data_IF_384419844349
#
_entry.id   IF_384419844349
#
_cell.length_a   1.000
_cell.length_b   1.000
_cell.length_c   1.000
_cell.angle_alpha   90.00
_cell.angle_beta   90.00
_cell.angle_gamma   90.00
#
_symmetry.space_group_name_H-M   'P 1'
#
loop_
_entity.id
_entity.type
_entity.pdbx_description
1 polymer ?
#
# COMPACT_ATOMS: atom_id res chain seq x y z
N UNK A 1 -43.60 -15.63 -24.01
CA UNK A 1 -43.04 -14.58 -24.36
C UNK A 1 -42.22 -14.46 -22.36
N UNK A 2 -43.07 -14.26 -21.22
CA UNK A 2 -42.56 -14.33 -20.01
C UNK A 2 -41.65 -15.14 -19.45
N UNK A 3 -41.33 -16.53 -20.27
CA UNK A 3 -39.95 -17.31 -19.66
C UNK A 3 -38.89 -16.67 -19.98
N UNK A 4 -38.86 -16.09 -21.01
CA UNK A 4 -37.62 -15.65 -22.14
C UNK A 4 -36.84 -14.39 -21.64
N UNK A 5 -37.89 -13.70 -20.71
CA UNK A 5 -37.43 -11.93 -19.85
C UNK A 5 -36.96 -12.78 -18.50
N UNK A 6 -37.24 -13.72 -17.88
CA UNK A 6 -36.32 -13.97 -16.59
C UNK A 6 -35.14 -14.64 -16.51
N UNK A 7 -34.41 -15.33 -18.28
CA UNK A 7 -32.91 -15.55 -18.74
C UNK A 7 -32.58 -14.34 -18.67
N UNK A 8 -32.88 -13.45 -19.94
CA UNK A 8 -32.29 -12.25 -19.61
C UNK A 8 -31.37 -11.81 -18.63
N UNK A 9 -32.51 -11.62 -17.25
CA UNK A 9 -32.29 -10.77 -15.88
C UNK A 9 -30.97 -11.81 -15.24
N UNK A 10 -30.89 -12.63 -15.42
CA UNK A 10 -29.58 -13.18 -14.95
C UNK A 10 -28.66 -13.57 -15.86
N UNK A 11 -28.36 -13.35 -16.89
CA UNK A 11 -27.64 -12.98 -17.35
C UNK A 11 -26.69 -11.47 -17.34
N UNK A 12 -27.06 -10.96 -16.53
CA UNK A 12 -26.44 -9.36 -15.97
C UNK A 12 -25.51 -9.24 -14.77
N UNK A 13 -25.80 -10.03 -13.70
CA UNK A 13 -25.34 -10.22 -12.54
C UNK A 13 -23.93 -10.87 -12.52
N UNK A 14 -23.50 -11.79 -13.74
CA UNK A 14 -22.22 -11.97 -13.88
C UNK A 14 -21.02 -11.13 -13.93
N UNK A 15 -21.62 -10.56 -15.06
CA UNK A 15 -20.41 -9.37 -15.42
C UNK A 15 -19.87 -7.94 -14.43
N UNK A 16 -20.48 -8.33 -13.33
CA UNK A 16 -20.24 -7.17 -12.25
C UNK A 16 -19.10 -7.44 -11.62
N UNK A 17 -19.36 -8.74 -10.70
CA UNK A 17 -17.91 -9.61 -10.23
C UNK A 17 -16.39 -9.13 -10.57
N UNK A 18 -16.34 -9.09 -11.64
CA UNK A 18 -15.16 -9.45 -12.50
C UNK A 18 -14.49 -7.99 -12.65
N UNK A 19 -15.41 -6.90 -13.71
CA UNK A 19 -15.18 -5.80 -13.47
C UNK A 19 -15.11 -4.79 -12.02
N UNK A 20 -15.59 -5.18 -10.94
CA UNK A 20 -14.96 -5.36 -9.50
C UNK A 20 -13.82 -5.51 -8.89
N UNK A 21 -13.56 -6.85 -9.42
CA UNK A 21 -12.52 -7.70 -8.54
C UNK A 21 -11.20 -6.87 -9.84
N UNK A 22 -11.39 -6.32 -10.68
CA UNK A 22 -10.46 -5.74 -11.89
C UNK A 22 -10.10 -4.10 -11.49
N UNK A 23 -11.36 -3.64 -11.07
CA UNK A 23 -10.93 -2.09 -10.70
C UNK A 23 -10.39 -2.07 -9.04
N UNK A 24 -10.74 -3.37 -8.50
CA UNK A 24 -10.39 -3.34 -7.09
C UNK A 24 -8.48 -3.34 -6.85
N UNK A 25 -8.07 -4.18 -7.79
CA UNK A 25 -7.17 -4.30 -7.89
C UNK A 25 -5.92 -2.88 -8.91
N UNK A 26 -6.44 -2.47 -9.24
CA UNK A 26 -5.58 -0.97 -9.59
C UNK A 26 -5.99 0.04 -8.67
N UNK A 27 -6.91 0.07 -8.25
CA UNK A 27 -7.29 0.62 -6.93
C UNK A 27 -6.43 0.28 -5.76
N UNK A 28 -5.93 -0.47 -5.60
CA UNK A 28 -5.25 -0.97 -4.71
C UNK A 28 -3.67 -0.76 -5.20
N UNK A 29 -3.52 -0.90 -6.08
CA UNK A 29 -2.05 -0.82 -6.96
C UNK A 29 -1.91 0.73 -6.49
N UNK A 30 -2.88 1.36 -6.76
CA UNK A 30 -2.80 3.08 -6.77
C UNK A 30 -2.32 3.54 -4.92
N UNK A 31 -3.29 2.89 -4.22
CA UNK A 31 -2.67 3.21 -2.89
C UNK A 31 -1.55 2.37 -2.84
N UNK A 32 -1.07 1.09 -3.03
CA UNK A 32 0.43 1.00 -2.45
C UNK A 32 1.04 2.11 -3.35
N UNK A 33 1.50 2.38 -4.85
CA UNK A 33 1.90 3.46 -5.39
C UNK A 33 1.86 4.75 -4.42
N UNK A 34 0.74 5.35 -4.34
CA UNK A 34 0.35 6.84 -3.16
C UNK A 34 1.22 6.60 -1.53
N UNK A 35 1.62 5.94 -1.41
CA UNK A 35 2.34 5.26 -0.23
C UNK A 35 3.90 5.28 -0.15
N UNK A 36 4.22 4.34 -1.20
CA UNK A 36 6.00 5.31 -2.06
C UNK A 36 5.89 6.11 -2.25
N UNK A 37 5.14 6.97 -3.12
CA UNK A 37 5.09 8.21 -3.85
C UNK A 37 5.29 9.24 -2.44
N UNK A 38 4.31 9.30 -1.58
CA UNK A 38 3.54 10.36 -0.51
C UNK A 38 5.08 10.10 0.44
N UNK A 39 6.36 9.39 0.51
CA UNK A 39 7.13 9.20 1.17
C UNK A 39 8.23 9.54 0.67
N UNK A 40 8.36 9.37 -0.64
CA UNK A 40 9.60 9.64 -1.50
C UNK A 40 9.40 11.18 -2.30
N UNK A 41 8.53 11.89 -1.95
CA UNK A 41 8.26 13.49 -2.43
C UNK A 41 7.90 14.16 -1.38
N UNK A 42 7.73 14.02 -0.33
CA UNK A 42 7.11 14.57 0.95
C UNK A 42 5.33 14.87 1.22
N UNK A 43 4.89 13.98 0.37
CA UNK A 43 3.29 13.88 -0.34
C UNK A 43 2.16 13.93 0.36
N UNK A 44 1.95 14.64 1.85
CA UNK A 44 0.88 13.97 2.35
C UNK A 44 -0.44 13.94 1.86
N UNK A 45 -0.45 14.55 1.32
CA UNK A 45 -1.98 14.33 -0.09
C UNK A 45 -1.96 13.02 -0.43
N UNK A 46 -0.83 12.14 -0.60
CA UNK A 46 -1.01 10.86 -1.17
C UNK A 46 -1.12 9.77 -0.33
N UNK A 47 -0.16 10.52 0.90
CA UNK A 47 -0.20 9.67 2.39
C UNK A 47 -1.76 9.17 2.80
N UNK A 48 -2.89 10.45 3.06
CA UNK A 48 -3.78 10.70 3.26
C UNK A 48 -4.68 10.06 2.55
N UNK A 49 -4.37 9.85 1.26
CA UNK A 49 -5.21 8.73 0.02
C UNK A 49 -4.79 7.50 0.58
N UNK A 50 -3.76 6.99 0.87
CA UNK A 50 -3.67 5.49 1.01
C UNK A 50 -3.48 4.71 1.95
N UNK A 51 -3.28 5.84 3.25
CA UNK A 51 -2.68 5.50 4.99
C UNK A 51 -4.02 5.46 5.86
N UNK A 52 -4.77 4.72 5.80
CA UNK A 52 -5.65 5.15 7.13
C UNK A 52 -5.11 5.46 8.17
N UNK A 53 -5.81 6.63 8.86
CA UNK A 53 -5.86 7.17 10.36
C UNK A 53 -5.47 6.67 11.42
N UNK A 54 -5.74 5.14 11.65
CA UNK A 54 -5.34 4.37 12.69
C UNK A 54 -4.54 3.43 12.41
N UNK A 55 -3.77 3.72 11.16
CA UNK A 55 -2.52 2.71 10.53
C UNK A 55 -1.52 2.52 11.49
N UNK A 56 -0.49 1.57 11.74
CA UNK A 56 0.45 1.20 12.09
C UNK A 56 1.15 0.53 11.54
N UNK A 57 2.44 1.36 11.17
CA UNK A 57 3.94 0.71 10.55
C UNK A 57 4.74 0.46 11.77
N UNK A 58 5.06 -0.85 11.72
CA UNK A 58 5.53 -1.38 13.11
C UNK A 58 7.01 -2.13 11.78
N UNK A 59 8.13 -2.47 11.98
CA UNK A 59 8.74 -2.95 11.57
C UNK A 59 10.64 -2.83 12.24
N UNK A 60 11.77 -3.20 11.54
CA UNK A 60 13.14 -3.34 11.73
C UNK A 60 14.00 -3.15 11.16
N UNK A 61 15.06 -2.42 11.95
CA UNK A 61 15.90 -1.60 11.30
C UNK A 61 17.15 -2.51 11.55
N UNK A 62 18.34 -2.32 11.02
CA UNK A 62 19.53 -3.23 11.09
C UNK A 62 20.80 -2.41 11.65
N UNK A 63 21.25 -2.26 12.98
CA UNK A 63 21.98 -1.18 13.21
C UNK A 63 23.51 -1.47 12.38
N UNK A 64 23.96 -0.56 11.80
CA UNK A 64 24.96 -0.43 11.14
C UNK A 64 26.54 -1.05 12.28
N UNK A 65 26.58 -0.74 13.23
CA UNK A 65 27.59 -1.04 14.24
C UNK A 65 27.57 -2.45 15.16
N UNK A 66 26.18 -2.92 15.29
CA UNK A 66 26.01 -4.46 15.87
C UNK A 66 25.40 -5.03 15.22
N UNK A 67 25.18 -4.96 14.16
CA UNK A 67 24.68 -5.70 12.83
C UNK A 67 23.40 -6.48 13.41
N UNK A 68 22.62 -6.14 14.70
CA UNK A 68 21.60 -6.52 15.10
C UNK A 68 20.41 -5.63 14.39
N UNK A 69 19.08 -6.81 14.44
CA UNK A 69 17.72 -6.10 14.57
C UNK A 69 17.35 -4.94 15.66
N UNK A 70 16.69 -4.14 15.92
CA UNK A 70 15.84 -3.38 16.55
C UNK A 70 14.42 -3.39 15.97
N UNK A 71 13.47 -2.78 16.91
CA UNK A 71 11.92 -2.72 16.07
C UNK A 71 11.68 -1.67 16.61
N UNK A 72 10.91 -0.61 16.01
CA UNK A 72 10.22 0.30 16.29
C UNK A 72 8.77 0.67 15.81
N UNK A 73 7.79 1.07 16.24
CA UNK A 73 6.37 1.60 15.84
C UNK A 73 6.41 3.00 15.27
N UNK A 74 5.93 3.27 14.50
CA UNK A 74 5.34 4.61 13.74
C UNK A 74 3.80 4.52 13.34
N UNK A 75 3.08 5.69 14.12
CA UNK A 75 2.45 6.07 13.86
C UNK A 75 1.77 6.67 12.71
N UNK A 76 0.19 6.75 12.03
CA UNK A 76 0.51 7.62 11.18
C UNK A 76 0.44 9.07 11.20
N UNK A 77 0.96 10.03 12.49
CA UNK A 77 1.49 11.03 12.63
C UNK A 77 2.38 10.99 12.27
N UNK A 78 3.49 9.86 12.56
CA UNK A 78 5.25 10.01 12.27
C UNK A 78 5.02 9.64 10.88
N UNK A 79 4.20 8.75 10.58
CA UNK A 79 4.25 9.23 8.56
C UNK A 79 4.07 10.24 7.97
N UNK A 80 3.24 11.05 8.39
CA UNK A 80 2.83 12.15 8.13
C UNK A 80 4.24 13.49 8.25
N UNK A 81 4.83 13.22 9.72
CA UNK A 81 5.64 14.22 9.91
C UNK A 81 7.00 13.52 8.96
N UNK A 82 7.40 12.82 9.27
CA UNK A 82 8.52 11.90 8.37
C UNK A 82 8.03 12.86 6.71
N UNK A 83 7.11 12.54 5.85
CA UNK A 83 6.96 13.10 4.43
C UNK A 83 7.15 14.55 4.72
N UNK A 84 6.95 15.37 5.45
CA UNK A 84 6.63 16.61 5.48
C UNK A 84 7.94 17.22 5.87
N UNK A 85 9.01 16.32 6.63
CA UNK A 85 10.17 16.05 6.45
C UNK A 85 11.63 16.36 5.73
N UNK A 86 10.75 14.84 4.64
CA UNK A 86 10.96 14.67 3.25
C UNK A 86 11.43 16.28 2.56
N UNK A 87 9.98 16.46 2.29
CA UNK A 87 10.00 17.78 1.65
C UNK A 87 10.83 19.36 1.96
N UNK A 88 10.97 19.60 3.62
CA UNK A 88 11.25 20.37 3.83
C UNK A 88 12.55 20.36 3.89
N UNK A 89 13.74 19.10 3.90
CA UNK A 89 14.71 18.77 4.15
C UNK A 89 15.11 18.51 2.44
N UNK A 90 14.39 18.84 1.25
CA UNK A 90 14.71 18.86 -0.42
C UNK A 90 15.55 17.13 -0.03
N UNK A 91 15.31 16.44 0.51
CA UNK A 91 14.92 15.26 0.50
C UNK A 91 14.50 14.22 -0.69
N UNK A 92 13.38 14.84 -1.45
CA UNK A 92 12.73 14.26 -2.26
C UNK A 92 13.64 13.21 -3.20
N UNK A 93 12.80 12.57 -3.96
CA UNK A 93 13.36 10.96 -4.75
C UNK A 93 12.52 11.07 -5.53
N UNK A 94 12.81 9.93 -6.82
CA UNK A 94 12.05 9.32 -7.81
C UNK A 94 12.15 7.72 -7.61
N UNK A 95 11.03 7.10 -8.19
CA UNK A 95 11.46 5.61 -7.94
C UNK A 95 12.72 5.12 -9.00
N UNK A 96 12.35 4.19 -9.33
CA UNK A 96 13.72 3.73 -10.02
C UNK A 96 13.06 2.38 -10.01
N UNK A 97 13.40 1.48 -10.99
CA UNK A 97 12.65 -0.06 -11.94
C UNK A 97 13.09 -0.85 -10.35
N UNK A 98 13.71 -0.82 -9.52
CA UNK A 98 14.36 -1.81 -8.53
C UNK A 98 12.79 -1.61 -7.18
N UNK A 99 12.47 -0.33 -7.37
CA UNK A 99 11.45 0.07 -6.17
C UNK A 99 10.43 0.16 -6.80
N UNK A 100 9.43 -0.81 -5.91
CA UNK A 100 8.07 -0.69 -6.86
C UNK A 100 6.88 -2.15 -5.66
N UNK A 101 5.48 -1.97 -6.51
CA UNK A 101 4.94 -2.34 -5.63
C UNK A 101 4.38 -3.23 -6.48
N UNK A 102 4.02 -4.60 -5.41
CA UNK A 102 3.54 -5.90 -5.55
C UNK A 102 2.60 -6.64 -4.93
N UNK A 103 1.18 -6.58 -5.64
CA UNK A 103 0.05 -7.51 -5.38
C UNK A 103 0.04 -8.64 -5.06
N UNK A 104 -0.36 -9.33 -3.73
CA UNK A 104 -0.30 -10.52 -3.37
C UNK A 104 -1.49 -11.09 -3.85
N UNK A 105 -2.37 -10.17 -3.21
CA UNK A 105 -3.81 -11.05 -3.02
C UNK A 105 -5.08 -9.68 -2.63
N UNK A 106 -6.12 -10.01 -3.46
CA UNK A 106 -7.01 -9.14 -3.30
C UNK A 106 -8.67 -9.95 -3.46
N UNK A 107 -9.50 -9.76 -2.13
CA UNK A 107 -10.64 -9.77 -1.73
C UNK A 107 -11.45 -8.60 -2.25
N UNK A 108 -12.81 -8.89 -1.18
CA UNK A 108 -13.79 -7.70 -1.77
C UNK A 108 -13.30 -6.72 -0.97
N UNK A 109 -12.86 -7.15 0.53
CA UNK A 109 -12.57 -6.05 1.36
C UNK A 109 -11.24 -5.70 2.20
N UNK A 110 -10.60 -6.68 1.44
CA UNK A 110 -8.74 -6.77 2.21
C UNK A 110 -8.11 -7.19 0.99
N UNK A 111 -6.89 -6.71 1.00
CA UNK A 111 -5.69 -7.14 0.39
C UNK A 111 -4.56 -7.32 1.00
N UNK A 112 -3.76 -7.78 0.16
CA UNK A 112 -1.86 -7.70 0.43
C UNK A 112 -1.09 -7.64 -0.53
N UNK A 113 0.10 -6.94 0.04
CA UNK A 113 1.19 -6.98 -1.04
C UNK A 113 2.47 -6.10 -0.51
N UNK A 114 3.45 -5.84 -0.86
CA UNK A 114 4.63 -5.78 -0.94
C UNK A 114 5.03 -4.30 -1.57
N UNK A 115 5.58 -3.19 -1.26
CA UNK A 115 6.59 -2.48 -1.67
C UNK A 115 8.05 -2.36 -0.83
N UNK A 116 8.90 -2.53 -2.40
CA UNK A 116 10.35 -2.38 -2.07
C UNK A 116 10.52 -0.94 -2.50
N UNK A 117 11.41 0.11 -1.53
CA UNK A 117 11.98 1.06 -1.44
C UNK A 117 13.25 0.93 -1.00
N UNK A 118 13.93 2.13 -0.85
CA UNK A 118 15.11 2.20 -0.91
C UNK A 118 15.56 2.02 0.66
N UNK A 119 14.41 2.37 1.97
CA UNK A 119 14.76 1.61 3.34
C UNK A 119 14.45 0.63 3.40
N UNK A 120 14.30 -0.56 2.68
CA UNK A 120 13.49 -1.98 2.41
C UNK A 120 12.61 -2.26 1.86
N UNK A 121 12.18 -3.38 2.86
CA UNK A 121 10.92 -3.90 2.40
C UNK A 121 9.49 -4.01 3.37
N UNK A 122 8.48 -3.39 2.84
CA UNK A 122 7.63 -3.67 3.81
C UNK A 122 6.14 -4.72 2.82
N UNK A 123 5.73 -4.95 3.91
CA UNK A 123 4.85 -5.84 3.69
C UNK A 123 3.49 -5.35 4.40
N UNK A 124 2.59 -4.85 3.21
CA UNK A 124 1.13 -4.58 3.50
C UNK A 124 0.48 -4.89 3.46
N UNK A 125 -0.97 -4.61 4.59
CA UNK A 125 -2.11 -5.22 4.71
C UNK A 125 -2.98 -4.12 4.46
N UNK A 126 -4.08 -3.97 3.80
CA UNK A 126 -4.91 -2.87 3.11
C UNK A 126 -6.81 -3.43 3.60
N UNK A 127 -7.62 -2.48 3.56
CA UNK A 127 -9.02 -2.84 3.87
C UNK A 127 -9.67 -1.81 2.94
N UNK A 128 -10.80 -2.28 2.52
CA UNK A 128 -11.80 -1.36 1.94
C UNK A 128 -12.36 -0.66 2.70
N UNK A 129 -12.21 0.83 2.58
CA UNK A 129 -13.19 1.72 3.66
C UNK A 129 -13.89 2.80 3.01
N UNK A 130 -15.19 2.41 2.92
CA UNK A 130 -16.25 3.75 1.91
C UNK A 130 -15.96 3.39 0.48
N UNK A 131 -15.95 2.16 0.39
CA UNK A 131 -15.15 2.34 -1.09
C UNK A 131 -14.38 3.17 -1.50
N UNK A 132 -12.88 3.13 -0.82
CA UNK A 132 -11.70 3.21 -0.82
C UNK A 132 -10.65 2.27 -0.51
N UNK A 133 -9.80 1.70 -1.01
CA UNK A 133 -8.85 0.84 -0.46
C UNK A 133 -7.70 1.86 -0.04
N UNK A 134 -7.27 1.28 1.52
CA UNK A 134 -6.44 2.33 2.34
C UNK A 134 -5.53 0.91 3.20
N UNK A 135 -4.22 1.58 3.60
CA UNK A 135 -3.34 1.09 4.21
C UNK A 135 -3.72 0.98 5.64
N UNK A 136 -3.79 -0.63 6.35
CA UNK A 136 -4.20 -0.55 7.30
C UNK A 136 -3.13 -0.95 8.49
N UNK A 137 -2.09 -2.01 8.08
CA UNK A 137 -0.94 -2.51 8.79
C UNK A 137 0.13 -2.19 7.41
N UNK A 138 1.54 -2.00 8.00
CA UNK A 138 2.89 -2.31 6.96
C UNK A 138 3.79 -3.02 8.52
N UNK A 139 4.53 -3.58 7.96
CA UNK A 139 5.26 -5.10 8.36
C UNK A 139 6.71 -4.69 7.46
N UNK A 140 8.03 -3.73 8.40
CA UNK A 140 9.07 -3.26 7.32
C UNK A 140 10.32 -4.34 7.85
N UNK A 141 11.14 -4.14 7.02
CA UNK A 141 12.38 -4.64 7.23
C UNK A 141 13.36 -3.61 6.43
N UNK A 142 14.78 -3.02 7.43
CA UNK A 142 15.88 -2.42 6.33
C UNK A 142 17.05 -3.02 7.10
N UNK A 143 17.95 -2.85 5.90
CA UNK A 143 18.17 -2.37 4.73
C UNK A 143 17.51 -3.41 3.94
N UNK A 144 17.28 -3.18 2.59
CA UNK A 144 17.29 -4.35 0.99
C UNK A 144 18.25 -5.46 1.81
N UNK A 145 18.06 -6.65 1.65
CA UNK A 145 18.73 -7.54 2.14
C UNK A 145 19.68 -7.69 1.08
N UNK A 146 20.66 -7.52 0.70
CA UNK A 146 21.94 -7.95 -0.25
C UNK A 146 21.62 -9.28 -0.82
N UNK A 147 21.18 -10.10 -1.70
CA UNK A 147 21.39 -11.38 -2.02
C UNK A 147 22.97 -11.62 -1.96
N UNK A 148 23.38 -12.73 -1.21
CA UNK A 148 24.96 -13.20 -1.03
C UNK A 148 24.94 -14.26 -2.15
#
# INVERSE_FOLDING_TARGET
MKKYLIVIFCLFGAFRSWSQTAQDRKDVERAMLDYIEGFYEGDTAKLARSVADYSVKYGYWKDDKSGKYAGEAMSHKEMMDYAIGIKAKNRQRKLTPLEKTEIFEVQETIASGKVTAWWGIDYILLEKINNKWMIRMVLWQGPIATVK
#
